data_IF_974855851351
#
_entry.id   IF_974855851351
#
_cell.length_a   1.000
_cell.length_b   1.000
_cell.length_c   1.000
_cell.angle_alpha   90.00
_cell.angle_beta   90.00
_cell.angle_gamma   90.00
#
_symmetry.space_group_name_H-M   'P 1'
#
loop_
_entity.id
_entity.type
_entity.pdbx_description
1 polymer ?
#
# COMPACT_ATOMS: atom_id res chain seq x y z
N UNK A 1 -12.30 26.53 50.46
CA UNK A 1 -12.96 25.53 49.25
C UNK A 1 -11.75 25.22 47.92
N UNK A 2 -11.88 23.64 48.61
CA UNK A 2 -11.20 23.23 47.37
C UNK A 2 -10.59 23.83 45.93
N UNK A 3 -9.95 24.26 45.55
CA UNK A 3 -9.58 24.32 44.02
C UNK A 3 -9.09 23.11 43.56
N UNK A 4 -10.33 22.54 42.87
CA UNK A 4 -9.83 21.70 41.72
C UNK A 4 -9.46 22.02 40.23
N UNK A 5 -8.88 22.55 39.82
CA UNK A 5 -7.89 22.58 38.50
C UNK A 5 -8.10 20.95 38.05
N UNK A 6 -9.08 20.95 37.15
CA UNK A 6 -8.92 19.62 36.11
C UNK A 6 -7.85 20.09 35.11
N UNK A 7 -6.40 19.23 35.62
CA UNK A 7 -5.84 19.19 34.33
C UNK A 7 -6.44 18.81 33.06
N UNK A 8 -6.92 19.61 31.95
CA UNK A 8 -7.53 19.74 30.85
C UNK A 8 -6.49 19.44 29.83
N UNK A 9 -5.76 17.92 30.24
CA UNK A 9 -4.72 17.47 29.04
C UNK A 9 -5.80 17.21 27.67
N UNK A 10 -5.52 17.70 26.57
CA UNK A 10 -6.55 17.85 25.45
C UNK A 10 -6.43 16.47 25.32
N UNK A 11 -7.28 15.77 25.19
CA UNK A 11 -7.22 14.70 24.78
C UNK A 11 -7.18 14.28 23.44
N UNK A 12 -5.74 13.33 22.96
CA UNK A 12 -5.24 13.27 21.38
C UNK A 12 -6.27 12.14 20.93
N UNK A 13 -6.81 12.56 19.70
CA UNK A 13 -7.32 11.56 18.66
C UNK A 13 -6.56 10.20 18.67
N UNK A 14 -7.46 9.31 18.62
CA UNK A 14 -7.03 7.84 19.18
C UNK A 14 -6.61 6.89 17.97
N UNK A 15 -6.58 7.83 17.22
CA UNK A 15 -5.69 6.75 15.79
C UNK A 15 -4.62 7.26 16.24
N UNK A 16 -3.36 6.29 15.35
CA UNK A 16 -1.90 6.07 15.73
C UNK A 16 -1.20 7.60 14.52
N UNK A 17 -0.17 7.86 15.88
CA UNK A 17 0.38 8.97 15.25
C UNK A 17 -0.29 10.26 15.04
N UNK A 18 -1.28 10.47 15.78
CA UNK A 18 -2.64 11.80 15.69
C UNK A 18 -2.31 12.48 16.82
N UNK A 19 -1.68 13.80 17.10
CA UNK A 19 -1.59 14.53 17.87
C UNK A 19 -2.86 15.48 17.99
N UNK A 20 -4.07 15.58 16.82
CA UNK A 20 -4.99 16.21 17.02
C UNK A 20 -5.75 16.41 17.75
N UNK A 21 -6.46 17.20 18.54
CA UNK A 21 -7.46 17.11 20.03
C UNK A 21 -8.74 16.19 19.14
N UNK A 22 -9.17 15.77 20.38
CA UNK A 22 -10.45 15.17 19.90
C UNK A 22 -11.67 15.69 19.86
N UNK A 23 -12.63 15.85 19.14
CA UNK A 23 -13.92 16.51 19.24
C UNK A 23 -14.63 16.26 21.10
N UNK A 24 -15.41 17.28 21.11
CA UNK A 24 -16.21 17.33 21.77
C UNK A 24 -17.49 16.02 21.84
N UNK A 25 -17.56 14.94 23.29
CA UNK A 25 -18.18 13.85 23.48
C UNK A 25 -17.50 12.63 22.06
N UNK A 26 -16.24 12.61 21.39
CA UNK A 26 -15.84 11.70 20.58
C UNK A 26 -13.81 11.49 21.22
N UNK A 27 -13.63 10.15 20.37
CA UNK A 27 -12.58 9.50 20.73
C UNK A 27 -11.43 10.10 19.43
N UNK A 28 -11.81 11.06 18.77
CA UNK A 28 -11.11 11.25 17.27
C UNK A 28 -11.29 12.90 16.96
N UNK A 29 -10.57 13.78 16.33
CA UNK A 29 -10.63 14.67 15.63
C UNK A 29 -11.44 14.78 14.26
N UNK A 30 -11.24 16.22 14.19
CA UNK A 30 -12.08 16.84 12.86
C UNK A 30 -11.46 16.25 11.78
N UNK A 31 -9.99 15.56 11.42
CA UNK A 31 -9.67 14.91 10.38
C UNK A 31 -10.17 13.71 10.44
N UNK A 32 -10.33 12.90 11.64
CA UNK A 32 -10.58 11.39 11.77
C UNK A 32 -11.76 11.55 11.63
N UNK A 33 -12.99 12.33 11.72
CA UNK A 33 -14.35 11.99 11.96
C UNK A 33 -15.15 10.88 11.40
N UNK A 34 -14.65 10.54 10.12
CA UNK A 34 -14.67 9.58 9.04
C UNK A 34 -15.06 8.65 9.08
N UNK A 35 -13.62 8.06 9.87
CA UNK A 35 -12.57 6.94 10.43
C UNK A 35 -13.11 6.20 11.25
N UNK A 36 -13.61 4.80 10.80
CA UNK A 36 -13.48 3.82 11.42
C UNK A 36 -12.44 3.14 12.61
N UNK A 37 -12.21 3.20 13.76
CA UNK A 37 -11.11 2.12 14.38
C UNK A 37 -11.29 0.35 14.35
N UNK A 38 -9.96 -0.18 14.05
CA UNK A 38 -10.31 -1.38 13.64
C UNK A 38 -10.85 -2.04 15.30
N UNK A 39 -11.84 -3.61 14.94
CA UNK A 39 -12.62 -4.35 15.79
C UNK A 39 -11.92 -4.91 16.67
N UNK A 40 -10.09 -5.18 16.40
CA UNK A 40 -9.46 -5.66 17.60
C UNK A 40 -9.24 -4.57 18.45
N UNK A 41 -9.24 -5.04 20.06
CA UNK A 41 -9.19 -4.45 20.83
C UNK A 41 -7.62 -3.60 21.19
N UNK A 42 -7.44 -2.03 21.75
CA UNK A 42 -6.61 -1.72 21.73
C UNK A 42 -5.81 -1.29 20.34
N UNK A 43 -6.54 -1.26 19.29
CA UNK A 43 -5.87 -1.16 17.96
C UNK A 43 -6.14 0.59 17.10
N UNK A 44 -5.31 1.05 17.17
CA UNK A 44 -5.31 2.40 16.99
C UNK A 44 -5.08 2.67 15.13
N UNK A 45 -5.21 1.67 14.65
CA UNK A 45 -5.14 1.41 13.10
C UNK A 45 -6.71 2.22 12.70
N UNK A 46 -6.60 2.63 11.46
CA UNK A 46 -8.09 3.01 10.87
C UNK A 46 -8.36 1.75 10.16
N UNK A 47 -9.46 1.26 10.57
CA UNK A 47 -10.13 0.43 9.05
C UNK A 47 -9.74 0.73 7.75
N UNK A 48 -9.54 -0.84 7.41
CA UNK A 48 -9.45 -0.62 5.96
C UNK A 48 -10.56 -1.71 5.11
N UNK A 49 -11.07 -2.48 5.59
CA UNK A 49 -12.33 -3.09 5.53
C UNK A 49 -12.36 -4.13 6.20
N UNK A 50 -14.28 -4.57 6.21
CA UNK A 50 -14.75 -5.63 7.30
C UNK A 50 -14.33 -4.98 8.76
N UNK A 51 -14.29 -3.93 8.99
CA UNK A 51 -13.74 -3.25 10.41
C UNK A 51 -12.77 -3.79 11.16
N UNK A 52 -11.84 -4.22 10.08
CA UNK A 52 -10.27 -4.60 10.72
C UNK A 52 -9.28 -3.66 9.73
N UNK A 53 -8.51 -3.03 10.29
CA UNK A 53 -7.18 -2.55 9.80
C UNK A 53 -6.50 -3.61 8.86
N UNK A 54 -5.74 -3.39 8.58
CA UNK A 54 -4.39 -3.69 6.99
C UNK A 54 -3.31 -4.20 7.75
N UNK A 55 -3.16 -4.57 9.45
CA UNK A 55 -2.59 -5.58 10.37
C UNK A 55 -2.97 -6.95 10.91
N UNK A 56 -4.30 -6.55 10.87
CA UNK A 56 -5.47 -7.42 11.61
C UNK A 56 -6.11 -8.11 10.66
N UNK A 57 -6.02 -8.65 8.97
CA UNK A 57 -6.55 -9.22 8.29
C UNK A 57 -7.78 -8.62 7.56
N UNK A 58 -7.72 -7.02 7.48
CA UNK A 58 -8.26 -5.94 6.53
C UNK A 58 -8.03 -6.38 5.31
N UNK A 59 -6.80 -6.38 4.86
CA UNK A 59 -6.42 -6.94 3.51
C UNK A 59 -6.85 -8.42 3.12
N UNK A 60 -7.28 -8.22 1.53
CA UNK A 60 -7.71 -9.90 0.89
C UNK A 60 -6.41 -10.68 1.32
N UNK A 61 -6.35 -11.98 2.03
CA UNK A 61 -5.67 -12.97 1.36
C UNK A 61 -5.58 -13.70 0.49
N UNK A 62 -4.03 -14.11 -0.13
CA UNK A 62 -3.93 -14.93 -1.69
C UNK A 62 -4.51 -16.18 -1.41
N UNK A 63 -5.79 -16.62 -2.44
CA UNK A 63 -6.13 -17.70 -2.80
C UNK A 63 -5.52 -19.21 -2.89
N UNK A 64 -4.03 -18.66 -2.60
CA UNK A 64 -2.99 -19.97 -3.07
C UNK A 64 -3.14 -20.56 -1.28
N UNK A 65 -3.24 -22.10 -1.66
CA UNK A 65 -2.75 -23.04 -0.63
C UNK A 65 -1.80 -22.42 0.29
N UNK A 66 -1.39 -22.17 1.78
CA UNK A 66 -0.44 -22.13 2.04
C UNK A 66 0.03 -20.85 2.25
N UNK A 67 -0.46 -20.14 1.16
CA UNK A 67 0.20 -18.95 1.05
C UNK A 67 -0.55 -17.74 2.30
N UNK A 68 0.67 -17.22 3.06
CA UNK A 68 0.39 -15.94 4.56
C UNK A 68 0.29 -14.81 3.43
N UNK A 69 0.80 -14.86 2.22
CA UNK A 69 0.61 -13.27 1.70
C UNK A 69 -0.37 -12.43 1.20
N UNK A 70 -0.74 -11.14 1.24
CA UNK A 70 -2.01 -10.35 1.29
C UNK A 70 -1.78 -10.13 -0.54
N UNK A 71 -3.02 -10.75 -1.21
CA UNK A 71 -3.63 -10.66 -2.57
C UNK A 71 -3.32 -9.30 -2.85
N UNK A 72 -2.69 -8.71 -4.21
CA UNK A 72 -2.66 -7.35 -4.88
C UNK A 72 -3.30 -7.40 -5.78
N UNK A 73 -3.44 -8.13 -7.03
CA UNK A 73 -4.36 -8.02 -7.93
C UNK A 73 -5.25 -9.39 -8.20
N UNK A 74 -6.56 -8.97 -7.85
CA UNK A 74 -7.94 -10.14 -7.90
C UNK A 74 -7.95 -11.11 -6.71
N UNK A 75 -6.86 -12.60 -6.87
CA UNK A 75 -7.56 -12.66 -5.61
C UNK A 75 -5.90 -13.59 -5.24
N UNK A 76 -5.11 -13.06 -5.77
CA UNK A 76 -3.64 -13.77 -5.52
C UNK A 76 -2.87 -12.47 -5.17
N UNK A 77 -1.44 -13.09 -4.78
CA UNK A 77 -0.46 -12.17 -3.68
C UNK A 77 0.53 -11.77 -5.20
N UNK A 78 1.61 -11.16 -4.83
CA UNK A 78 2.45 -10.51 -6.28
C UNK A 78 4.01 -12.03 -6.60
N UNK A 79 3.94 -12.96 -5.84
CA UNK A 79 4.49 -13.84 -5.89
C UNK A 79 3.64 -14.92 -6.93
N UNK A 80 2.42 -15.31 -6.44
CA UNK A 80 1.00 -16.36 -7.67
C UNK A 80 0.60 -15.23 -8.84
N UNK A 81 0.08 -13.53 -8.01
CA UNK A 81 -0.19 -13.44 -9.46
C UNK A 81 1.04 -12.69 -10.75
N UNK A 82 1.91 -13.27 -10.64
CA UNK A 82 3.76 -12.90 -11.56
C UNK A 82 2.81 -13.00 -12.77
N UNK A 83 3.08 -12.05 -13.49
CA UNK A 83 3.04 -12.72 -14.79
C UNK A 83 1.52 -12.51 -15.42
N UNK A 84 0.78 -13.22 -15.33
CA UNK A 84 -0.45 -13.49 -16.52
C UNK A 84 -1.88 -12.37 -16.52
N UNK A 85 -1.51 -11.76 -15.46
CA UNK A 85 -2.64 -10.58 -15.07
C UNK A 85 -2.42 -9.38 -15.25
N UNK A 86 -1.41 -8.97 -15.41
CA UNK A 86 -0.43 -7.72 -16.09
C UNK A 86 -0.48 -7.91 -18.11
N UNK A 87 -1.22 -7.34 -18.26
CA UNK A 87 -1.59 -6.55 -19.63
C UNK A 87 -0.48 -6.57 -20.05
N UNK A 88 0.06 -6.90 -20.99
CA UNK A 88 1.47 -6.79 -21.99
C UNK A 88 1.43 -5.78 -23.21
N UNK A 89 2.43 -4.79 -23.57
CA UNK A 89 1.94 -3.76 -24.37
C UNK A 89 1.44 -4.27 -25.66
N UNK A 90 0.42 -3.76 -26.24
CA UNK A 90 -0.12 -3.73 -27.98
C UNK A 90 0.61 -3.49 -28.54
N UNK A 91 1.73 -3.52 -28.84
CA UNK A 91 3.25 -3.31 -29.96
C UNK A 91 3.35 -4.46 -29.97
N UNK A 92 3.70 -5.34 -31.66
CA UNK A 92 4.15 -6.04 -31.70
C UNK A 92 5.55 -6.31 -31.20
N UNK A 93 5.78 -8.13 -30.73
CA UNK A 93 6.69 -8.07 -30.15
C UNK A 93 7.48 -7.82 -29.01
N UNK A 94 6.47 -6.95 -28.32
CA UNK A 94 7.19 -6.04 -27.18
C UNK A 94 6.44 -7.48 -25.49
N UNK A 95 7.06 -7.83 -25.21
CA UNK A 95 7.12 -8.20 -24.17
C UNK A 95 6.58 -7.43 -22.95
N UNK A 96 6.76 -6.51 -22.97
CA UNK A 96 7.08 -5.50 -21.42
C UNK A 96 5.21 -4.59 -20.70
N UNK A 97 5.42 -4.89 -19.85
CA UNK A 97 4.04 -4.58 -19.75
C UNK A 97 3.34 -3.37 -19.85
N UNK A 98 2.00 -3.29 -20.43
CA UNK A 98 1.36 -1.40 -19.79
C UNK A 98 1.88 -0.53 -19.28
N UNK A 99 1.85 0.28 -19.26
CA UNK A 99 1.85 1.34 -18.42
C UNK A 99 0.30 1.92 -17.87
N UNK A 100 0.13 2.71 -19.45
CA UNK A 100 -1.04 2.97 -19.90
C UNK A 100 -1.54 2.87 -21.41
N UNK A 101 -3.15 3.09 -21.73
CA UNK A 101 -3.20 3.15 -23.11
C UNK A 101 -2.95 1.72 -23.73
N UNK A 102 -2.96 0.37 -23.16
CA UNK A 102 -2.25 -0.68 -23.50
C UNK A 102 -1.05 -0.49 -24.00
N UNK A 103 -0.24 0.63 -23.57
CA UNK A 103 1.09 0.64 -24.29
C UNK A 103 1.99 0.64 -23.17
N UNK A 104 3.56 0.34 -23.23
CA UNK A 104 4.96 0.66 -22.41
C UNK A 104 4.77 1.94 -22.42
N UNK A 105 5.98 2.08 -21.56
CA UNK A 105 6.61 3.33 -21.16
C UNK A 105 6.79 4.16 -23.47
N UNK A 106 7.91 2.85 -23.57
CA UNK A 106 8.92 3.04 -25.03
C UNK A 106 7.32 3.00 -25.91
N UNK A 107 6.21 3.11 -26.18
CA UNK A 107 5.42 2.71 -26.92
C UNK A 107 4.18 3.94 -26.85
N UNK A 108 4.71 4.85 -26.20
CA UNK A 108 3.52 5.75 -25.86
C UNK A 108 2.24 5.49 -24.76
N UNK A 109 2.58 4.32 -23.99
CA UNK A 109 2.26 4.37 -22.25
C UNK A 109 2.73 5.63 -21.39
N UNK A 110 3.83 6.29 -21.74
CA UNK A 110 4.34 7.30 -20.77
C UNK A 110 3.54 8.54 -21.03
N UNK A 111 3.33 9.65 -20.15
CA UNK A 111 3.52 10.69 -20.24
C UNK A 111 4.29 12.00 -20.60
N UNK A 112 4.33 12.63 -22.17
CA UNK A 112 5.33 13.52 -22.17
C UNK A 112 5.62 14.57 -21.35
N UNK A 113 6.47 15.24 -21.46
CA UNK A 113 6.67 16.46 -20.45
C UNK A 113 5.93 17.89 -21.24
N UNK A 114 4.82 18.08 -20.14
CA UNK A 114 4.23 19.53 -20.96
C UNK A 114 5.20 21.17 -21.25
N UNK A 115 6.42 20.76 -21.07
CA UNK A 115 7.38 21.79 -21.08
C UNK A 115 7.72 21.77 -22.91
N UNK A 116 7.13 23.19 -23.72
CA UNK A 116 7.63 22.68 -25.16
C UNK A 116 8.98 22.54 -25.40
N UNK A 117 9.00 21.42 -26.95
CA UNK A 117 10.46 20.63 -27.13
C UNK A 117 10.28 19.74 -26.65
N UNK A 118 9.98 19.36 -25.37
CA UNK A 118 10.36 18.61 -24.31
C UNK A 118 10.22 17.14 -24.40
N UNK A 119 11.15 16.20 -25.58
CA UNK A 119 11.30 14.92 -25.52
C UNK A 119 10.72 13.89 -23.91
N UNK A 120 11.31 13.92 -22.77
CA UNK A 120 11.71 13.62 -21.57
C UNK A 120 10.17 13.49 -20.87
N UNK A 121 9.69 11.73 -20.38
CA UNK A 121 8.45 11.85 -20.04
C UNK A 121 8.71 12.11 -18.46
N UNK A 122 7.25 12.43 -18.37
CA UNK A 122 6.99 13.19 -17.29
C UNK A 122 6.56 12.49 -16.22
N UNK A 123 7.42 12.83 -14.97
CA UNK A 123 6.99 11.72 -13.42
C UNK A 123 6.32 12.58 -12.68
N UNK A 124 6.09 13.85 -12.40
CA UNK A 124 5.29 14.59 -11.55
C UNK A 124 4.41 16.23 -11.93
N UNK A 125 3.16 16.50 -12.00
CA UNK A 125 2.79 17.32 -12.78
C UNK A 125 2.93 17.62 -13.60
N UNK A 126 2.60 16.36 -14.84
CA UNK A 126 2.92 16.84 -16.44
C UNK A 126 4.47 16.83 -16.40
N UNK A 127 5.51 17.44 -15.62
CA UNK A 127 6.95 17.66 -16.05
C UNK A 127 7.76 16.60 -15.68
N UNK A 128 9.04 16.60 -16.76
CA UNK A 128 10.27 15.35 -16.50
C UNK A 128 10.84 15.87 -15.22
N UNK A 129 11.77 14.82 -14.88
CA UNK A 129 12.51 15.53 -14.02
C UNK A 129 13.32 16.47 -14.11
N UNK A 130 14.22 16.72 -15.21
CA UNK A 130 14.84 18.37 -16.07
C UNK A 130 13.86 19.65 -14.98
N UNK A 131 12.42 19.30 -15.59
CA UNK A 131 11.94 20.36 -15.05
C UNK A 131 10.90 20.63 -14.29
N UNK A 132 10.81 19.45 -13.61
CA UNK A 132 9.78 19.14 -12.13
C UNK A 132 10.61 19.80 -11.26
N UNK A 133 11.83 20.48 -11.01
CA UNK A 133 12.27 21.41 -10.38
C UNK A 133 12.11 22.98 -10.25
N UNK A 134 11.66 23.29 -11.52
CA UNK A 134 11.13 24.56 -11.42
C UNK A 134 10.20 25.33 -10.53
N UNK A 135 10.35 26.18 -9.47
CA UNK A 135 10.07 26.52 -8.66
C UNK A 135 9.15 27.27 -9.78
N UNK A 136 7.88 27.42 -9.47
CA UNK A 136 7.13 28.65 -10.21
C UNK A 136 7.75 29.82 -10.12
N UNK A 137 8.25 30.85 -10.69
CA UNK A 137 7.90 32.10 -10.75
C UNK A 137 6.92 32.25 -11.00
N UNK A 138 5.85 32.65 -10.00
CA UNK A 138 4.43 32.98 -9.82
C UNK A 138 4.36 34.36 -10.48
N UNK A 139 3.28 34.34 -11.76
CA UNK A 139 2.94 36.03 -11.95
C UNK A 139 2.88 37.20 -11.25
N UNK A 140 3.77 38.15 -10.97
CA UNK A 140 3.73 39.15 -9.56
C UNK A 140 2.17 39.80 -9.18
N UNK A 141 0.74 39.26 -9.66
CA UNK A 141 -0.25 40.14 -9.84
C UNK A 141 -0.98 39.07 -8.67
N UNK A 142 -0.76 37.79 -8.17
CA UNK A 142 -1.53 37.00 -7.16
C UNK A 142 -2.09 37.21 -5.71
N UNK A 143 -2.19 38.51 -5.48
CA UNK A 143 -2.29 38.38 -3.74
C UNK A 143 -3.53 38.41 -3.44
N UNK A 144 -4.36 37.60 -3.56
CA UNK A 144 -5.56 37.12 -2.77
C UNK A 144 -5.56 35.76 -1.83
N UNK A 145 -5.31 36.09 -0.75
CA UNK A 145 -5.62 35.24 0.49
C UNK A 145 -6.34 33.95 0.55
N UNK A 146 -6.31 33.05 0.51
CA UNK A 146 -6.62 31.97 1.28
C UNK A 146 -6.05 30.90 2.32
N UNK A 147 -6.38 30.34 3.27
CA UNK A 147 -5.95 29.91 4.29
C UNK A 147 -4.94 28.88 4.51
N UNK A 148 -3.75 28.91 5.00
CA UNK A 148 -2.78 28.14 4.79
C UNK A 148 -2.99 26.38 4.93
N UNK A 149 -3.06 25.84 4.31
CA UNK A 149 -2.31 24.37 4.13
C UNK A 149 -1.56 23.95 5.39
N UNK A 150 -1.46 22.83 6.33
CA UNK A 150 -0.62 22.81 6.83
C UNK A 150 0.75 21.93 6.08
N UNK A 151 2.31 22.16 6.06
CA UNK A 151 3.67 21.68 4.96
C UNK A 151 3.45 19.95 5.14
N UNK A 152 2.93 19.47 4.06
CA UNK A 152 3.85 18.16 4.22
C UNK A 152 5.13 18.08 5.15
N UNK A 153 5.54 17.46 6.06
CA UNK A 153 6.41 17.07 6.82
C UNK A 153 7.68 17.15 5.76
N UNK A 154 8.75 17.67 5.79
CA UNK A 154 9.97 17.26 5.33
C UNK A 154 10.34 15.70 5.63
N UNK A 155 10.59 14.47 4.99
CA UNK A 155 11.03 13.41 6.09
C UNK A 155 12.89 13.85 6.13
N UNK A 156 12.48 13.47 7.45
CA UNK A 156 14.44 13.38 8.25
C UNK A 156 14.90 12.45 7.82
N UNK A 157 16.03 12.75 6.89
CA UNK A 157 16.92 11.54 6.51
C UNK A 157 17.64 10.98 7.41
N UNK A 158 16.57 10.71 8.57
CA UNK A 158 16.67 9.34 10.15
C UNK A 158 17.88 8.36 9.08
N UNK A 159 19.50 8.09 10.14
CA UNK A 159 20.27 7.13 9.32
C UNK A 159 19.14 5.42 9.37
N UNK A 160 19.64 4.63 8.72
CA UNK A 160 19.04 3.44 9.13
C UNK A 160 19.72 2.99 10.19
N UNK A 161 19.11 2.81 11.11
CA UNK A 161 19.44 2.07 12.43
C UNK A 161 19.62 0.93 12.11
N UNK A 162 20.53 -0.12 13.01
CA UNK A 162 20.92 -1.37 12.51
C UNK A 162 19.43 -2.04 11.83
N UNK A 163 19.48 -3.36 11.25
CA UNK A 163 18.19 -4.21 11.23
C UNK A 163 18.53 -4.86 12.69
N UNK A 164 17.53 -4.42 12.96
CA UNK A 164 16.91 -5.79 14.10
C UNK A 164 16.74 -6.99 13.41
N UNK A 165 18.02 -7.93 13.56
CA UNK A 165 18.36 -9.34 13.82
C UNK A 165 17.20 -9.88 14.59
N UNK A 166 16.44 -10.41 14.70
CA UNK A 166 15.18 -11.59 14.72
C UNK A 166 15.85 -12.80 15.62
N UNK A 167 16.77 -12.42 16.75
CA UNK A 167 17.34 -13.50 17.76
C UNK A 167 15.94 -14.22 17.80
N UNK A 168 15.17 -15.06 17.30
CA UNK A 168 14.23 -15.90 18.09
C UNK A 168 14.58 -16.71 19.54
N UNK A 169 14.34 -16.61 20.28
CA UNK A 169 14.92 -17.84 21.68
C UNK A 169 13.79 -18.56 21.74
N UNK A 170 14.52 -20.27 21.49
CA UNK A 170 13.90 -21.29 22.09
C UNK A 170 12.93 -22.28 20.93
N UNK A 171 13.66 -22.81 19.80
CA UNK A 171 13.46 -23.92 19.12
C UNK A 171 12.75 -24.84 20.24
N UNK A 172 11.72 -25.29 19.87
CA UNK A 172 11.34 -27.03 20.15
C UNK A 172 11.58 -27.47 19.31
N UNK A 173 12.45 -28.89 18.94
CA UNK A 173 12.77 -29.11 17.93
C UNK A 173 12.06 -30.74 17.97
N UNK A 174 10.44 -30.92 17.62
CA UNK A 174 9.82 -32.31 18.21
C UNK A 174 10.30 -33.08 16.52
N UNK A 175 11.55 -33.81 16.48
CA UNK A 175 12.29 -34.67 15.70
C UNK A 175 10.72 -35.76 15.22
N UNK A 176 10.31 -35.51 14.38
CA UNK A 176 9.57 -36.42 13.10
C UNK A 176 10.68 -37.56 12.52
N UNK A 177 10.44 -38.84 12.98
CA UNK A 177 11.27 -40.17 12.45
C UNK A 177 11.42 -40.00 11.11
N UNK A 178 12.63 -40.03 10.49
CA UNK A 178 12.51 -40.17 8.95
C UNK A 178 11.99 -42.26 8.96
N UNK A 179 10.84 -42.44 8.72
CA UNK A 179 10.70 -43.83 8.10
C UNK A 179 10.42 -43.94 6.67
N UNK A 180 11.59 -44.35 6.18
CA UNK A 180 12.06 -44.43 4.49
C UNK A 180 10.87 -45.29 3.94
N UNK A 181 10.62 -45.15 2.65
CA UNK A 181 9.51 -46.13 1.56
C UNK A 181 8.49 -46.67 1.48
N UNK A 182 7.45 -46.73 1.40
CA UNK A 182 7.39 -47.45 -0.27
C UNK A 182 6.05 -46.53 -0.62
N UNK A 183 5.59 -46.76 -1.79
CA UNK A 183 5.44 -47.46 -2.83
C UNK A 183 5.22 -46.50 -4.46
N UNK A 184 4.76 -47.31 -5.54
CA UNK A 184 4.32 -46.48 -6.37
C UNK A 184 3.11 -47.44 -7.05
N UNK A 185 1.71 -46.05 -7.97
CA UNK A 185 0.79 -46.85 -8.31
C UNK A 185 0.43 -46.06 -8.92
N UNK A 186 0.76 -46.00 -10.51
CA UNK A 186 0.00 -44.72 -11.48
C UNK A 186 -1.43 -45.41 -11.63
N UNK A 187 -2.18 -44.24 -11.36
CA UNK A 187 -3.52 -43.91 -12.05
C UNK A 187 -3.81 -43.40 -13.25
N UNK A 188 -3.89 -44.31 -14.19
CA UNK A 188 -4.46 -43.79 -15.92
C UNK A 188 -5.67 -43.19 -15.85
N UNK A 189 -6.17 -42.18 -16.20
CA UNK A 189 -7.45 -41.79 -16.47
C UNK A 189 -7.64 -41.77 -17.89
N UNK A 190 -9.01 -42.29 -18.66
CA UNK A 190 -8.94 -42.39 -20.02
C UNK A 190 -9.95 -41.37 -20.54
N UNK A 191 -10.09 -40.71 -21.91
CA UNK A 191 -11.05 -39.82 -21.62
C UNK A 191 -12.29 -41.04 -22.65
N UNK A 192 -13.36 -40.16 -21.74
CA UNK A 192 -14.47 -39.90 -23.14
C UNK A 192 -15.48 -38.75 -23.29
N UNK A 193 -15.18 -38.09 -24.41
CA UNK A 193 -16.38 -37.22 -24.87
C UNK A 193 -17.64 -37.38 -25.53
N UNK A 194 -18.92 -37.10 -25.35
CA UNK A 194 -19.78 -37.65 -26.26
C UNK A 194 -20.55 -36.29 -26.60
N UNK A 195 -20.95 -36.14 -27.51
CA UNK A 195 -21.83 -35.13 -28.23
C UNK A 195 -22.72 -35.93 -28.76
N UNK A 196 -24.42 -35.55 -28.63
CA UNK A 196 -24.62 -35.10 -30.17
C UNK A 196 -24.91 -33.44 -30.09
#
# INVERSE_FOLDING_TARGET
>A
MTSTGLDTAALTCFFNDCSNPVLPNSWKCHFHRHRGRCQVDDCRNQVYARHLCGRHGGKKQCKVEGCTLNARLGSVCCKHGAGSLRKLCSYPNCTKQVHARDRCVRHGGGKQCRKEGCQNHARSGGLCRRHGYQKEEAPETAAVMMPHSPPRKAKTSETRGPHHHWDSPTAFVYAIPKTSLCANSTGHYSHSSSSP
#
